data_IF_587820219814
#
_entry.id   IF_587820219814
#
_cell.length_a   1.000
_cell.length_b   1.000
_cell.length_c   1.000
_cell.angle_alpha   90.00
_cell.angle_beta   90.00
_cell.angle_gamma   90.00
#
_symmetry.space_group_name_H-M   'P 1'
#
loop_
_entity.id
_entity.type
_entity.pdbx_description
1 polymer ?
#
# COMPACT_ATOMS: atom_id res chain seq x y z
N UNK A 1 -24.91 15.23 7.65
CA UNK A 1 -26.00 15.75 6.91
C UNK A 1 -24.88 15.34 5.72
N UNK A 2 -25.69 14.13 4.84
CA UNK A 2 -25.00 13.95 3.47
C UNK A 2 -25.76 14.89 2.09
N UNK A 3 -25.05 15.60 1.69
CA UNK A 3 -24.91 16.38 1.09
C UNK A 3 -26.22 15.88 -0.08
N UNK A 4 -26.64 16.93 -0.79
CA UNK A 4 -27.38 16.63 -2.14
C UNK A 4 -26.99 16.33 -3.13
N UNK A 5 -25.77 15.75 -3.21
CA UNK A 5 -25.24 15.03 -4.51
C UNK A 5 -25.71 13.97 -5.53
N UNK A 6 -25.94 14.49 -6.45
CA UNK A 6 -26.37 13.54 -7.78
C UNK A 6 -25.86 12.45 -7.78
N UNK A 7 -27.01 11.09 -7.00
CA UNK A 7 -26.67 9.55 -7.11
C UNK A 7 -26.12 9.35 -8.49
N UNK A 8 -24.76 9.01 -8.52
CA UNK A 8 -23.50 8.33 -9.35
C UNK A 8 -24.52 7.11 -9.53
N UNK A 9 -24.08 6.42 -10.91
CA UNK A 9 -25.12 5.00 -11.27
C UNK A 9 -23.46 4.43 -12.60
N UNK A 10 -23.10 3.60 -11.90
CA UNK A 10 -22.10 2.78 -13.17
C UNK A 10 -22.53 1.26 -13.13
N UNK A 11 -22.97 1.09 -14.33
CA UNK A 11 -22.92 -0.40 -14.81
C UNK A 11 -21.49 -1.03 -15.23
N UNK A 12 -21.71 -2.61 -14.73
CA UNK A 12 -20.72 -2.97 -14.66
C UNK A 12 -20.77 -4.34 -15.37
N UNK A 13 -20.13 -4.89 -16.58
CA UNK A 13 -20.19 -5.36 -17.49
C UNK A 13 -19.46 -7.04 -17.16
N UNK A 14 -19.90 -8.35 -17.27
CA UNK A 14 -19.35 -8.90 -16.50
C UNK A 14 -19.50 -10.50 -17.56
N UNK A 15 -18.44 -11.16 -18.25
CA UNK A 15 -18.88 -11.83 -18.98
C UNK A 15 -19.07 -13.77 -18.49
N UNK A 16 -18.75 -13.34 -17.34
CA UNK A 16 -19.50 -15.08 -17.28
C UNK A 16 -20.34 -14.98 -15.50
N UNK A 17 -21.15 -15.32 -15.36
CA UNK A 17 -21.72 -15.83 -14.30
C UNK A 17 -21.85 -17.24 -13.25
N UNK A 18 -22.17 -16.91 -12.00
CA UNK A 18 -22.49 -18.94 -11.23
C UNK A 18 -23.56 -18.97 -11.69
N UNK A 19 -24.54 -20.39 -11.27
CA UNK A 19 -25.52 -20.95 -11.38
C UNK A 19 -26.39 -20.19 -10.40
N UNK A 20 -25.81 -19.43 -9.45
CA UNK A 20 -27.22 -18.59 -8.50
C UNK A 20 -26.97 -17.18 -8.48
N UNK A 21 -26.40 -16.82 -10.18
CA UNK A 21 -26.49 -15.47 -10.49
C UNK A 21 -25.50 -14.86 -10.10
N UNK A 22 -24.47 -14.57 -9.61
CA UNK A 22 -23.40 -13.95 -9.19
C UNK A 22 -22.54 -13.27 -10.26
N UNK A 23 -21.79 -12.41 -10.31
CA UNK A 23 -20.87 -12.09 -11.50
C UNK A 23 -19.25 -13.16 -10.81
N UNK A 24 -18.76 -13.63 -11.54
CA UNK A 24 -17.88 -13.96 -11.58
C UNK A 24 -16.52 -13.04 -11.92
N UNK A 25 -15.15 -13.08 -11.57
CA UNK A 25 -14.40 -12.57 -12.23
C UNK A 25 -13.93 -11.89 -13.59
N UNK A 26 -13.94 -11.02 -13.95
CA UNK A 26 -13.22 -10.97 -15.59
C UNK A 26 -11.90 -11.51 -16.00
N UNK A 27 -11.75 -11.76 -17.28
CA UNK A 27 -10.27 -12.51 -17.51
C UNK A 27 -10.26 -13.52 -16.42
N UNK A 28 -10.80 -14.03 -16.37
CA UNK A 28 -10.63 -15.56 -15.48
C UNK A 28 -10.23 -16.36 -16.60
N UNK A 29 -9.59 -16.97 -16.40
CA UNK A 29 -9.14 -18.35 -17.18
C UNK A 29 -10.15 -19.26 -17.85
N UNK A 30 -10.89 -20.04 -18.46
CA UNK A 30 -12.03 -20.86 -18.36
C UNK A 30 -11.85 -21.99 -17.85
N UNK A 31 -10.24 -22.73 -17.59
CA UNK A 31 -10.44 -23.90 -16.83
C UNK A 31 -10.75 -23.51 -15.38
N UNK A 32 -10.71 -22.53 -14.73
CA UNK A 32 -11.07 -22.06 -13.17
C UNK A 32 -12.61 -21.72 -13.20
N UNK A 33 -13.34 -21.23 -13.88
CA UNK A 33 -14.87 -21.15 -14.16
C UNK A 33 -15.38 -21.85 -13.39
N UNK A 34 -15.32 -23.41 -13.02
CA UNK A 34 -16.31 -24.50 -12.79
C UNK A 34 -15.29 -24.49 -11.23
N UNK A 35 -14.33 -23.93 -11.17
CA UNK A 35 -13.73 -24.01 -10.05
C UNK A 35 -14.23 -23.04 -8.93
N UNK A 36 -14.29 -21.86 -9.75
CA UNK A 36 -14.33 -20.64 -9.11
C UNK A 36 -16.21 -20.77 -8.75
N UNK A 37 -17.01 -21.39 -9.72
CA UNK A 37 -17.98 -21.66 -8.70
C UNK A 37 -18.41 -22.39 -7.63
N UNK A 38 -17.58 -23.75 -7.95
CA UNK A 38 -17.92 -24.49 -6.89
C UNK A 38 -17.31 -24.81 -5.62
N UNK A 39 -16.04 -24.02 -5.95
CA UNK A 39 -14.90 -24.00 -4.33
C UNK A 39 -14.90 -22.67 -3.99
N UNK A 40 -14.49 -21.44 -4.73
CA UNK A 40 -13.94 -20.18 -4.46
C UNK A 40 -14.59 -19.26 -4.36
N UNK A 41 -16.26 -19.10 -4.65
CA UNK A 41 -16.91 -17.95 -4.71
C UNK A 41 -17.12 -18.10 -3.05
N UNK A 42 -17.48 -18.79 -2.00
CA UNK A 42 -17.73 -18.76 -0.49
C UNK A 42 -16.91 -19.47 0.26
N UNK A 43 -15.71 -19.42 -0.39
CA UNK A 43 -14.14 -19.43 0.45
C UNK A 43 -13.42 -18.17 0.61
N UNK A 44 -13.34 -17.67 1.96
CA UNK A 44 -12.70 -16.71 2.90
C UNK A 44 -11.33 -17.07 3.15
N UNK A 45 -10.79 -18.31 2.62
CA UNK A 45 -9.40 -18.69 3.65
C UNK A 45 -8.28 -18.60 2.21
N UNK A 46 -8.92 -19.01 1.01
CA UNK A 46 -7.84 -18.68 -0.39
C UNK A 46 -8.59 -17.85 -1.34
N UNK A 47 -8.32 -16.65 -1.49
CA UNK A 47 -8.90 -15.64 -2.05
C UNK A 47 -7.69 -15.94 -3.40
N UNK A 48 -8.26 -16.55 -4.91
CA UNK A 48 -7.32 -16.28 -5.83
C UNK A 48 -7.35 -14.75 -6.68
N UNK A 49 -8.04 -13.57 -5.73
CA UNK A 49 -7.71 -12.49 -6.22
C UNK A 49 -6.96 -11.40 -4.82
N UNK A 50 -6.74 -12.18 -4.02
CA UNK A 50 -5.83 -10.95 -2.82
C UNK A 50 -5.19 -12.12 -2.02
N UNK A 51 -3.74 -12.16 -2.09
CA UNK A 51 -3.24 -12.97 -0.88
C UNK A 51 -3.10 -12.76 0.58
N UNK A 52 -4.37 -11.96 0.91
CA UNK A 52 -4.88 -11.40 2.37
C UNK A 52 -6.19 -11.55 2.64
N UNK A 53 -6.43 -11.86 3.92
CA UNK A 53 -7.73 -13.00 4.64
C UNK A 53 -8.82 -11.73 4.50
N UNK A 54 -9.99 -12.35 4.84
CA UNK A 54 -10.72 -12.10 4.14
C UNK A 54 -11.52 -10.74 5.03
N UNK A 55 -12.57 -10.17 4.26
CA UNK A 55 -13.72 -9.74 4.11
C UNK A 55 -14.85 -9.99 3.13
N UNK A 56 -16.02 -10.87 4.10
CA UNK A 56 -16.75 -11.86 3.74
C UNK A 56 -18.00 -10.61 2.01
N UNK A 57 -17.47 -9.22 2.41
CA UNK A 57 -17.53 -8.85 1.58
C UNK A 57 -16.94 -8.08 0.33
N UNK A 58 -15.99 -8.81 0.19
CA UNK A 58 -15.09 -8.93 -1.42
C UNK A 58 -15.00 -9.88 -2.52
N UNK A 59 -16.68 -10.59 -2.41
CA UNK A 59 -16.75 -11.95 -3.09
C UNK A 59 -16.72 -11.34 -4.80
N UNK A 60 -17.17 -9.95 -4.68
CA UNK A 60 -17.55 -9.42 -6.29
C UNK A 60 -15.90 -8.46 -6.81
N UNK A 61 -14.63 -8.38 -6.02
CA UNK A 61 -13.63 -7.40 -6.31
C UNK A 61 -14.08 -5.75 -5.51
N UNK A 62 -12.52 -5.24 -4.88
CA UNK A 62 -12.70 -4.19 -4.58
C UNK A 62 -13.26 -2.86 -5.06
N UNK A 63 -13.03 -3.17 -6.64
CA UNK A 63 -13.85 -1.98 -7.57
C UNK A 63 -15.39 -1.60 -7.01
N UNK A 64 -15.61 -2.71 -6.82
CA UNK A 64 -17.56 -2.48 -6.63
C UNK A 64 -18.07 -2.43 -5.39
N UNK A 65 -16.72 -2.75 -4.30
CA UNK A 65 -17.22 -2.97 -2.73
C UNK A 65 -16.96 -1.55 -2.52
N UNK A 66 -15.96 -0.65 -2.95
CA UNK A 66 -15.49 0.77 -2.61
C UNK A 66 -16.86 1.73 -3.68
N UNK A 67 -17.08 1.21 -4.65
CA UNK A 67 -18.03 1.93 -5.32
C UNK A 67 -19.47 1.89 -4.62
N UNK A 68 -20.05 0.80 -4.10
CA UNK A 68 -20.98 0.90 -2.91
C UNK A 68 -20.71 1.70 -1.25
N UNK A 69 -19.18 2.16 -1.39
CA UNK A 69 -19.12 2.21 0.07
C UNK A 69 -19.09 3.83 -0.47
N UNK A 70 -18.71 4.23 -1.73
CA UNK A 70 -18.42 5.57 -1.42
C UNK A 70 -20.07 6.26 -2.22
N UNK A 71 -21.21 5.26 -2.00
CA UNK A 71 -23.24 6.03 -2.32
C UNK A 71 -22.87 5.77 -3.76
N UNK A 72 -22.10 5.15 -4.78
CA UNK A 72 -22.53 4.58 -5.85
C UNK A 72 -23.66 3.22 -6.20
N UNK A 73 -23.91 3.63 -7.10
CA UNK A 73 -25.02 2.74 -7.60
C UNK A 73 -24.37 1.65 -8.53
N UNK A 74 -23.79 0.66 -8.23
CA UNK A 74 -23.69 -0.23 -8.80
C UNK A 74 -24.91 -1.44 -9.70
N UNK A 75 -25.10 -1.67 -10.84
CA UNK A 75 -26.15 -2.42 -11.40
C UNK A 75 -24.89 -3.46 -12.39
N UNK A 76 -24.81 -4.56 -12.18
CA UNK A 76 -23.94 -6.02 -12.94
C UNK A 76 -24.81 -6.12 -13.82
N UNK A 77 -24.51 -5.92 -15.12
CA UNK A 77 -24.65 -6.72 -16.46
C UNK A 77 -24.15 -7.93 -17.38
N UNK A 78 -25.21 -8.30 -18.10
CA UNK A 78 -24.37 -9.01 -18.92
C UNK A 78 -23.94 -8.70 -20.08
N UNK A 79 -23.05 -9.02 -20.99
CA UNK A 79 -22.88 -8.16 -22.87
C UNK A 79 -23.82 -8.12 -23.53
N UNK A 80 -24.95 -8.87 -23.17
CA UNK A 80 -25.89 -8.33 -24.11
C UNK A 80 -27.32 -7.70 -23.80
N UNK A 81 -26.80 -6.95 -22.77
CA UNK A 81 -27.84 -6.49 -21.85
C UNK A 81 -27.35 -4.48 -22.78
N UNK A 82 -26.18 -4.47 -23.00
CA UNK A 82 -25.60 -3.00 -23.58
C UNK A 82 -26.28 -2.95 -24.88
N UNK A 83 -26.67 -1.68 -25.02
CA UNK A 83 -27.98 -0.99 -25.96
C UNK A 83 -26.26 -0.75 -27.22
N UNK A 84 -26.56 -1.31 -28.80
CA UNK A 84 -25.89 -1.13 -29.41
C UNK A 84 -25.37 0.33 -29.99
N UNK A 85 -26.00 1.71 -29.55
CA UNK A 85 -26.54 2.71 -29.69
C UNK A 85 -26.34 3.57 -28.59
N UNK A 86 -25.38 4.01 -27.59
CA UNK A 86 -25.20 5.08 -26.63
C UNK A 86 -24.05 5.19 -26.19
N UNK A 87 -22.98 6.61 -26.33
CA UNK A 87 -21.90 6.76 -25.22
C UNK A 87 -22.05 6.17 -24.21
N UNK A 88 -20.80 5.56 -24.05
CA UNK A 88 -20.38 4.82 -22.92
C UNK A 88 -20.56 4.70 -21.47
N UNK A 89 -21.27 3.95 -20.64
CA UNK A 89 -21.78 4.31 -19.43
C UNK A 89 -21.30 3.11 -18.93
N UNK A 90 -20.57 2.28 -19.84
CA UNK A 90 -20.60 0.64 -19.09
C UNK A 90 -19.16 -0.04 -19.16
N UNK A 91 -19.04 -0.49 -17.57
CA UNK A 91 -17.44 -0.44 -17.39
C UNK A 91 -17.04 -1.91 -17.80
N UNK A 92 -16.10 -2.42 -18.01
CA UNK A 92 -15.22 -4.42 -17.95
C UNK A 92 -14.56 -3.88 -17.12
N UNK A 93 -14.55 -4.35 -15.70
CA UNK A 93 -13.48 -4.01 -14.72
C UNK A 93 -12.81 -5.60 -14.58
N UNK A 94 -11.16 -5.66 -15.03
CA UNK A 94 -10.50 -6.47 -14.43
C UNK A 94 -9.90 -6.20 -13.07
N UNK A 95 -9.29 -7.17 -11.81
CA UNK A 95 -8.84 -7.02 -11.03
C UNK A 95 -7.80 -8.08 -10.94
N UNK A 96 -6.57 -8.21 -11.32
CA UNK A 96 -5.56 -9.45 -11.58
C UNK A 96 -5.06 -9.44 -10.05
N UNK A 97 -5.31 -10.90 -9.67
CA UNK A 97 -4.16 -10.62 -7.93
C UNK A 97 -2.70 -10.47 -7.63
N UNK A 98 -2.34 -11.26 -9.37
CA UNK A 98 -0.37 -10.74 -9.12
C UNK A 98 -0.27 -10.77 -10.86
N UNK A 99 0.15 -9.41 -11.45
CA UNK A 99 0.10 -9.26 -12.85
C UNK A 99 1.21 -10.28 -13.47
N UNK A 100 1.99 -10.70 -12.83
CA UNK A 100 2.88 -12.01 -13.35
C UNK A 100 2.11 -13.43 -13.69
N UNK A 101 1.43 -13.41 -12.74
CA UNK A 101 0.70 -14.52 -12.95
C UNK A 101 -0.03 -14.17 -14.39
N UNK A 102 -1.12 -13.56 -13.64
CA UNK A 102 -2.78 -12.81 -14.59
C UNK A 102 -2.36 -12.31 -16.02
N UNK A 103 -1.05 -11.59 -15.93
CA UNK A 103 -1.01 -11.14 -17.10
C UNK A 103 0.08 -12.15 -18.29
N UNK A 104 1.49 -12.50 -17.90
CA UNK A 104 1.93 -13.67 -18.38
C UNK A 104 1.81 -15.29 -19.12
N UNK A 105 1.09 -15.71 -17.06
CA UNK A 105 1.24 -17.33 -17.68
C UNK A 105 -0.58 -17.15 -17.83
N UNK A 106 -1.69 -16.69 -17.27
CA UNK A 106 -3.08 -16.70 -17.39
C UNK A 106 -3.60 -15.82 -18.33
N UNK A 107 -3.00 -15.01 -18.97
CA UNK A 107 -2.94 -14.33 -19.97
C UNK A 107 -4.88 -13.46 -20.06
N UNK A 108 -4.88 -12.83 -18.37
CA UNK A 108 -6.09 -12.15 -18.60
C UNK A 108 -6.84 -11.70 -19.49
N UNK A 109 -6.36 -10.63 -20.23
CA UNK A 109 -6.62 -10.13 -21.67
C UNK A 109 -7.29 -10.85 -22.96
N UNK A 110 -6.58 -12.34 -23.32
CA UNK A 110 -6.83 -13.04 -24.13
C UNK A 110 -8.16 -14.05 -23.40
N UNK A 111 -9.05 -13.43 -22.01
CA UNK A 111 -9.75 -14.79 -21.47
C UNK A 111 -11.12 -13.05 -21.61
N UNK A 112 -11.15 -11.69 -22.42
CA UNK A 112 -11.96 -11.35 -22.16
C UNK A 112 -13.24 -11.65 -23.52
N UNK A 113 -14.41 -12.02 -23.53
CA UNK A 113 -15.33 -12.53 -24.56
C UNK A 113 -14.80 -11.99 -25.98
N UNK A 114 -15.25 -12.42 -27.27
CA UNK A 114 -15.34 -11.83 -28.15
C UNK A 114 -16.34 -10.26 -28.23
N UNK A 115 -17.28 -10.87 -27.85
CA UNK A 115 -18.53 -10.01 -27.85
C UNK A 115 -18.27 -8.67 -26.89
N UNK A 116 -17.49 -8.86 -25.82
CA UNK A 116 -17.15 -8.06 -24.80
C UNK A 116 -16.11 -7.09 -25.23
N UNK A 117 -15.27 -7.62 -26.11
CA UNK A 117 -13.97 -7.14 -26.85
C UNK A 117 -14.96 -6.23 -28.09
N UNK A 118 -15.85 -6.35 -28.68
CA UNK A 118 -16.30 -5.61 -30.08
C UNK A 118 -16.85 -4.72 -29.41
N UNK A 119 -17.22 -4.53 -28.25
CA UNK A 119 -18.03 -3.11 -27.58
C UNK A 119 -16.62 -2.69 -26.71
N UNK A 120 -15.91 -2.98 -26.21
CA UNK A 120 -14.52 -1.84 -25.52
C UNK A 120 -14.32 -1.79 -26.80
N UNK A 121 -13.92 -2.28 -28.17
CA UNK A 121 -13.65 -1.73 -29.47
C UNK A 121 -14.13 -0.45 -29.98
N UNK A 122 -15.38 -0.69 -29.78
CA UNK A 122 -16.84 0.16 -30.85
C UNK A 122 -16.99 1.75 -29.47
N UNK A 123 -15.69 1.29 -27.95
CA UNK A 123 -16.17 2.49 -27.27
C UNK A 123 -17.29 2.25 -26.61
N UNK A 124 -18.33 1.20 -26.49
CA UNK A 124 -19.64 0.92 -25.72
C UNK A 124 -19.54 0.88 -24.72
N UNK A 125 -18.08 0.39 -24.36
CA UNK A 125 -17.93 -0.54 -22.38
C UNK A 125 -16.26 0.39 -22.48
N UNK A 126 -15.82 0.88 -21.26
CA UNK A 126 -14.56 1.42 -21.28
C UNK A 126 -13.79 0.07 -20.25
N UNK A 127 -12.61 -0.55 -21.04
CA UNK A 127 -12.37 -1.35 -19.85
C UNK A 127 -11.31 -1.00 -19.16
N UNK A 128 -11.43 -0.99 -17.97
CA UNK A 128 -10.65 -0.79 -16.64
C UNK A 128 -9.96 -1.90 -15.81
N UNK A 129 -8.53 -1.73 -15.76
CA UNK A 129 -8.08 -2.62 -15.17
C UNK A 129 -7.60 -1.62 -13.78
N UNK A 130 -8.47 -2.62 -12.45
CA UNK A 130 -7.89 -1.86 -11.39
C UNK A 130 -6.73 -2.77 -10.55
N UNK A 131 -5.35 -1.84 -10.53
CA UNK A 131 -4.68 -2.77 -9.34
C UNK A 131 -3.55 -1.84 -8.47
N UNK A 132 -4.81 -1.06 -7.72
CA UNK A 132 -4.19 -0.61 -6.38
C UNK A 132 -3.78 -0.86 -5.46
N UNK A 133 -4.26 -2.23 -5.10
CA UNK A 133 -3.75 -2.95 -3.54
C UNK A 133 -1.89 -3.78 -4.38
N UNK A 134 -1.36 -3.41 -4.73
CA UNK A 134 -0.16 -3.70 -5.25
C UNK A 134 0.51 -2.12 -6.46
N UNK A 135 2.06 -2.02 -5.78
CA UNK A 135 2.64 -1.14 -6.87
C UNK A 135 4.02 -1.40 -6.61
N UNK A 136 4.48 -1.10 -8.44
CA UNK A 136 5.94 -1.50 -8.37
C UNK A 136 6.46 -0.48 -9.76
N UNK A 137 7.87 -0.79 -10.28
CA UNK A 137 8.43 0.01 -10.78
C UNK A 137 7.65 -0.10 -12.38
N UNK A 138 7.29 0.97 -13.45
CA UNK A 138 7.40 0.54 -14.89
C UNK A 138 8.21 -0.29 -15.21
N UNK A 139 9.38 -0.79 -14.77
CA UNK A 139 10.59 -1.35 -15.50
C UNK A 139 10.61 -2.07 -15.31
N UNK A 140 10.02 -2.67 -14.01
CA UNK A 140 10.24 -4.33 -13.22
C UNK A 140 9.13 -5.05 -13.96
N UNK A 141 9.73 -6.65 -14.38
CA UNK A 141 8.93 -7.89 -14.63
C UNK A 141 8.12 -7.43 -15.74
N UNK A 142 8.62 -6.40 -16.57
CA UNK A 142 7.94 -6.21 -18.06
C UNK A 142 6.61 -5.67 -17.99
N UNK A 143 5.38 -5.52 -17.19
CA UNK A 143 4.08 -5.59 -17.06
C UNK A 143 3.51 -4.51 -17.81
N UNK A 144 3.95 -3.38 -17.63
CA UNK A 144 3.61 -2.25 -18.96
C UNK A 144 3.80 -2.60 -20.17
N UNK A 145 4.15 -3.25 -20.76
CA UNK A 145 5.00 -3.92 -22.23
C UNK A 145 3.78 -4.99 -22.32
N UNK A 146 3.33 -6.01 -21.52
CA UNK A 146 2.66 -6.84 -21.66
C UNK A 146 1.29 -5.90 -21.91
N UNK A 147 0.75 -4.92 -21.05
CA UNK A 147 -0.56 -4.89 -21.32
C UNK A 147 -0.33 -3.35 -22.24
N UNK A 148 0.46 -2.74 -22.70
CA UNK A 148 0.68 -1.88 -24.22
C UNK A 148 0.88 -2.85 -25.32
N UNK A 149 1.49 -3.97 -25.45
CA UNK A 149 1.45 -5.29 -26.27
C UNK A 149 -0.29 -5.89 -26.97
N UNK A 150 -0.64 -6.39 -25.60
CA UNK A 150 -2.01 -6.79 -25.45
C UNK A 150 -3.05 -6.01 -25.61
N UNK A 151 -3.36 -4.74 -25.51
CA UNK A 151 -4.01 -3.67 -26.13
C UNK A 151 -4.23 -3.33 -27.58
N UNK A 152 -2.75 -3.16 -27.96
CA UNK A 152 -2.41 -3.35 -29.34
C UNK A 152 -2.60 -4.27 -30.32
N UNK A 153 -2.40 -5.35 -29.76
CA UNK A 153 -2.90 -6.87 -30.10
C UNK A 153 -3.99 -7.05 -30.47
N UNK A 154 -4.99 -6.58 -29.04
CA UNK A 154 -6.37 -6.83 -28.84
C UNK A 154 -7.26 -5.36 -29.89
N UNK A 155 -6.00 -4.40 -30.37
CA UNK A 155 -6.77 -3.09 -31.27
C UNK A 155 -7.69 -2.58 -30.09
N UNK A 156 -7.51 -2.61 -28.91
CA UNK A 156 -8.45 -1.82 -28.23
C UNK A 156 -7.76 -0.64 -28.14
N UNK A 157 -8.97 0.75 -28.20
CA UNK A 157 -8.50 2.17 -28.15
C UNK A 157 -8.15 2.67 -26.82
N UNK A 158 -6.80 3.23 -26.90
CA UNK A 158 -6.66 3.78 -25.85
C UNK A 158 -7.30 4.65 -24.98
N UNK A 159 -8.24 5.42 -25.78
CA UNK A 159 -9.54 6.04 -24.89
C UNK A 159 -10.44 5.24 -24.16
N UNK A 160 -10.42 3.81 -24.81
CA UNK A 160 -11.30 2.61 -24.15
C UNK A 160 -10.62 2.38 -22.87
N UNK A 161 -9.36 2.41 -22.62
CA UNK A 161 -8.91 1.82 -21.53
C UNK A 161 -8.83 2.42 -20.23
N UNK A 162 -8.54 2.27 -19.12
CA UNK A 162 -8.80 2.80 -17.63
C UNK A 162 -7.60 2.14 -16.86
N UNK A 163 -6.46 2.65 -16.40
CA UNK A 163 -5.60 2.14 -15.44
C UNK A 163 -6.02 2.90 -13.86
N UNK A 164 -6.15 2.18 -12.83
CA UNK A 164 -6.04 2.54 -11.45
C UNK A 164 -5.20 1.80 -10.71
N UNK A 165 -3.93 2.30 -10.60
CA UNK A 165 -2.05 1.67 -9.80
C UNK A 165 -2.19 2.31 -8.92
N UNK A 166 -1.01 1.46 -8.03
CA UNK A 166 -1.07 1.64 -6.63
C UNK A 166 -0.10 2.93 -6.51
N UNK A 167 0.52 3.06 -7.24
CA UNK A 167 2.07 4.10 -7.39
C UNK A 167 1.38 5.53 -7.16
N UNK A 168 1.57 6.26 -6.09
CA UNK A 168 0.54 7.57 -6.35
C UNK A 168 1.78 8.37 -6.72
N UNK A 169 2.82 8.44 -7.53
CA UNK A 169 3.45 9.18 -8.19
C UNK A 169 3.94 8.37 -9.86
N UNK A 170 2.71 7.69 -10.17
CA UNK A 170 2.45 6.66 -11.43
C UNK A 170 2.95 7.96 -12.60
N UNK A 171 2.03 8.51 -12.69
CA UNK A 171 1.97 10.05 -13.85
C UNK A 171 3.62 10.28 -13.75
N UNK A 172 3.99 10.41 -13.41
CA UNK A 172 5.81 11.07 -13.09
C UNK A 172 6.76 9.55 -13.66
N UNK A 173 6.62 8.79 -12.78
CA UNK A 173 7.54 7.95 -13.17
C UNK A 173 7.17 7.26 -14.41
N UNK A 174 6.12 6.87 -14.76
CA UNK A 174 5.43 6.86 -16.71
C UNK A 174 5.98 7.74 -17.52
N UNK A 175 5.68 9.05 -17.26
CA UNK A 175 6.68 10.15 -18.06
C UNK A 175 8.18 10.02 -18.48
N UNK A 176 8.65 9.42 -17.06
CA UNK A 176 9.95 9.41 -17.57
C UNK A 176 11.18 7.88 -18.04
N UNK A 177 9.56 6.94 -17.81
CA UNK A 177 9.56 5.95 -18.95
C UNK A 177 9.29 5.93 -19.84
N UNK A 178 8.26 6.57 -20.78
CA UNK A 178 8.65 7.45 -21.73
C UNK A 178 9.54 8.16 -22.39
N UNK A 179 10.15 9.20 -21.65
CA UNK A 179 10.98 10.23 -22.05
C UNK A 179 12.45 9.19 -22.31
N UNK A 180 12.78 8.12 -21.48
CA UNK A 180 14.01 7.80 -21.61
C UNK A 180 14.26 6.46 -23.18
N UNK A 181 13.09 6.14 -23.45
CA UNK A 181 12.70 5.64 -25.00
C UNK A 181 12.83 3.82 -24.95
N UNK A 182 12.51 3.62 -23.48
CA UNK A 182 12.21 2.45 -23.14
C UNK A 182 10.78 2.05 -23.40
N UNK A 183 9.79 2.91 -24.01
CA UNK A 183 8.61 2.27 -24.41
C UNK A 183 8.21 3.29 -25.59
N UNK A 184 6.93 3.79 -25.82
CA UNK A 184 5.61 2.63 -25.90
C UNK A 184 5.71 1.44 -26.86
N UNK A 185 4.98 -0.07 -26.53
CA UNK A 185 5.35 -0.97 -27.29
C UNK A 185 4.40 -0.85 -28.28
N UNK A 186 4.26 -1.38 -29.39
CA UNK A 186 3.05 -1.19 -30.48
C UNK A 186 2.48 0.11 -30.26
N UNK A 187 2.99 0.63 -30.45
CA UNK A 187 2.44 2.59 -30.35
C UNK A 187 1.80 2.96 -29.33
N UNK A 188 1.49 1.87 -28.35
CA UNK A 188 0.50 1.87 -28.06
C UNK A 188 0.84 2.75 -26.00
N UNK A 189 0.24 3.99 -26.05
CA UNK A 189 0.85 4.60 -24.69
C UNK A 189 -0.12 4.77 -23.53
N UNK A 190 -0.14 4.50 -22.72
CA UNK A 190 -1.66 4.91 -21.80
C UNK A 190 -1.93 6.53 -21.86
N UNK A 191 -3.34 6.25 -21.49
CA UNK A 191 -3.89 7.89 -22.05
C UNK A 191 -5.03 8.30 -20.61
N UNK A 192 -5.48 7.46 -20.04
CA UNK A 192 -6.18 7.70 -18.63
C UNK A 192 -5.67 6.75 -17.86
N UNK A 193 -4.80 7.15 -16.71
CA UNK A 193 -3.86 6.71 -15.87
C UNK A 193 -4.52 7.29 -14.20
N UNK A 194 -5.02 6.61 -13.70
CA UNK A 194 -5.46 7.41 -12.01
C UNK A 194 -4.63 6.50 -10.85
N UNK A 195 -4.48 7.13 -9.97
CA UNK A 195 -3.59 6.62 -8.33
C UNK A 195 -4.92 6.46 -7.78
N UNK A 196 -4.52 5.32 -6.99
CA UNK A 196 -5.68 5.53 -5.58
C UNK A 196 -4.99 4.69 -4.06
N UNK A 197 -5.42 5.45 -3.56
CA UNK A 197 -4.35 5.20 -2.01
C UNK A 197 -5.26 3.87 -1.24
N UNK A 198 -4.99 2.42 -2.05
CA UNK A 198 -6.06 1.49 -1.45
C UNK A 198 -5.36 1.06 -0.17
N UNK A 199 -4.08 1.34 0.09
CA UNK A 199 -4.16 1.06 1.71
C UNK A 199 -4.18 1.70 2.87
N UNK A 200 -4.30 2.76 2.27
CA UNK A 200 -5.57 3.70 3.27
C UNK A 200 -6.44 3.32 3.59
N UNK A 201 -7.66 3.11 3.10
CA UNK A 201 -8.91 3.01 2.54
C UNK A 201 -8.95 1.67 3.02
N UNK A 202 -8.40 0.45 3.05
CA UNK A 202 -8.50 -0.89 3.36
C UNK A 202 -8.12 -1.19 4.44
N UNK A 203 -7.20 -0.32 5.32
CA UNK A 203 -6.78 -0.09 6.09
C UNK A 203 -8.12 0.37 7.00
N UNK A 204 -8.60 1.66 6.91
CA UNK A 204 -9.48 2.81 7.22
C UNK A 204 -11.21 1.28 7.52
N UNK A 205 -11.04 0.60 6.18
CA UNK A 205 -12.10 -0.26 6.15
C UNK A 205 -12.08 -1.01 7.59
N UNK A 206 -10.55 -2.53 7.57
CA UNK A 206 -10.59 -3.12 8.68
C UNK A 206 -11.05 -2.62 10.25
N UNK A 207 -10.34 -1.25 10.10
CA UNK A 207 -10.53 -1.01 11.40
C UNK A 207 -12.07 -0.40 11.96
N UNK A 208 -12.61 -0.19 10.87
CA UNK A 208 -14.35 0.12 11.20
C UNK A 208 -15.02 -0.93 11.38
N UNK A 209 -15.12 -1.96 10.17
CA UNK A 209 -15.59 -3.37 10.24
C UNK A 209 -15.17 -4.53 11.36
N UNK A 210 -13.65 -4.25 11.57
CA UNK A 210 -13.65 -5.33 12.09
C UNK A 210 -12.39 -5.30 13.40
N UNK A 211 -12.87 -3.51 14.28
CA UNK A 211 -12.04 -3.75 15.43
C UNK A 211 -13.31 -2.85 16.18
N UNK A 212 -13.44 -1.46 15.52
CA UNK A 212 -14.26 -0.50 16.16
C UNK A 212 -15.55 -1.41 16.58
N UNK A 213 -16.26 -1.29 17.99
CA UNK A 213 -17.38 -1.64 18.41
C UNK A 213 -17.47 -3.83 18.70
N UNK A 214 -15.97 -4.02 18.62
CA UNK A 214 -15.95 -5.32 19.32
C UNK A 214 -15.58 -5.58 20.49
N UNK A 215 -15.95 -6.25 21.61
CA UNK A 215 -15.23 -6.78 22.78
C UNK A 215 -14.12 -6.07 23.32
N UNK A 216 -13.27 -6.86 22.53
CA UNK A 216 -11.61 -6.96 22.75
C UNK A 216 -11.28 -5.56 21.29
N UNK A 217 -11.72 -4.54 21.28
CA UNK A 217 -11.28 -3.19 20.44
C UNK A 217 -10.10 -3.09 20.83
N UNK A 218 -9.96 -2.59 22.21
CA UNK A 218 -9.11 -2.38 22.88
C UNK A 218 -7.12 -3.32 23.22
N UNK A 219 -7.41 -4.87 22.35
CA UNK A 219 -6.17 -4.86 22.20
C UNK A 219 -5.71 -4.88 21.17
N UNK A 220 -6.18 -4.39 20.29
CA UNK A 220 -5.48 -3.55 18.59
C UNK A 220 -5.89 -2.45 18.66
N UNK A 221 -6.27 -1.61 19.19
CA UNK A 221 -6.52 0.03 19.31
C UNK A 221 -6.39 0.69 20.92
N UNK A 222 -4.98 1.44 20.57
CA UNK A 222 -4.84 2.40 21.97
C UNK A 222 -5.93 3.12 22.01
N UNK A 223 -6.63 3.73 23.46
CA UNK A 223 -7.88 4.46 23.71
C UNK A 223 -7.03 5.80 23.41
N UNK A 224 -8.21 6.79 22.76
CA UNK A 224 -7.72 8.17 22.61
C UNK A 224 -8.58 9.04 23.82
N UNK A 225 -7.53 8.40 25.21
CA UNK A 225 -7.74 8.98 26.19
C UNK A 225 -6.67 10.07 27.31
N UNK A 226 -6.89 11.06 28.06
CA UNK A 226 -6.07 11.54 29.40
C UNK A 226 -5.29 10.68 29.83
N UNK A 227 -5.88 9.63 30.08
CA UNK A 227 -4.93 8.73 30.33
C UNK A 227 -4.09 7.32 30.10
N UNK A 228 -4.18 7.75 28.56
CA UNK A 228 -3.18 6.42 27.65
C UNK A 228 -2.31 8.26 27.68
N UNK A 229 -2.66 9.57 27.17
CA UNK A 229 -1.74 10.63 27.37
C UNK A 229 -0.48 10.55 28.40
N UNK A 230 -0.79 10.49 29.31
CA UNK A 230 -0.14 10.54 30.73
C UNK A 230 0.22 9.66 31.17
N UNK A 231 0.00 8.32 30.73
CA UNK A 231 1.19 7.48 30.77
C UNK A 231 2.16 7.38 30.43
N UNK A 232 3.08 7.35 31.68
CA UNK A 232 4.24 7.06 31.45
C UNK A 232 4.74 5.68 30.74
N UNK A 233 5.84 5.18 29.82
CA UNK A 233 6.25 4.43 28.69
C UNK A 233 7.46 3.56 28.77
N UNK A 234 7.90 2.40 29.36
CA UNK A 234 8.86 1.44 29.48
C UNK A 234 9.69 1.14 28.01
N UNK A 235 9.25 1.55 26.95
CA UNK A 235 9.99 1.65 26.12
C UNK A 235 10.10 2.91 25.31
N UNK A 236 11.39 3.20 24.12
CA UNK A 236 11.29 4.45 23.74
C UNK A 236 10.87 3.91 22.55
N UNK A 237 11.39 3.05 22.03
CA UNK A 237 10.14 3.29 20.14
C UNK A 237 9.88 1.57 20.08
N UNK A 238 9.09 1.81 19.51
CA UNK A 238 8.40 0.64 18.43
C UNK A 238 9.01 0.26 17.09
N UNK A 239 9.32 -0.94 16.85
CA UNK A 239 9.94 -1.01 15.20
C UNK A 239 9.37 -2.74 14.74
N UNK A 240 8.36 -2.76 14.23
CA UNK A 240 7.73 -4.04 13.59
C UNK A 240 8.42 -4.32 11.83
N UNK A 241 8.93 -5.86 12.09
CA UNK A 241 9.66 -6.19 11.02
C UNK A 241 9.13 -7.47 10.20
N UNK A 242 8.26 -7.56 9.38
CA UNK A 242 7.80 -9.17 9.21
C UNK A 242 8.22 -9.60 7.92
N UNK A 243 8.78 -8.46 7.02
CA UNK A 243 9.90 -9.44 5.93
C UNK A 243 11.68 -8.45 5.70
N UNK A 244 12.27 -9.50 5.49
CA UNK A 244 13.71 -9.36 5.59
C UNK A 244 13.95 -8.93 4.14
N UNK A 245 13.75 -7.49 4.19
CA UNK A 245 14.75 -6.25 2.89
C UNK A 245 15.54 -5.86 3.24
N UNK A 246 15.89 -5.31 2.64
CA UNK A 246 17.58 -5.16 2.77
C UNK A 246 17.84 -3.54 3.68
N UNK A 247 16.22 -2.70 3.67
CA UNK A 247 17.09 -1.34 4.41
C UNK A 247 16.42 -2.13 5.77
N UNK A 248 15.44 -2.65 6.05
CA UNK A 248 15.61 -3.48 7.28
C UNK A 248 16.18 -4.28 8.11
N UNK A 249 17.33 -4.79 7.42
CA UNK A 249 18.45 -5.48 7.24
C UNK A 249 19.80 -5.05 7.77
N UNK A 250 19.83 -3.40 7.44
CA UNK A 250 20.73 -2.27 7.59
C UNK A 250 20.31 -1.18 8.87
N UNK A 251 18.74 -1.39 9.26
CA UNK A 251 18.32 -0.87 10.44
C UNK A 251 18.97 -2.16 11.79
N UNK A 252 18.61 -3.41 11.47
CA UNK A 252 18.65 -4.22 12.39
C UNK A 252 19.85 -4.29 12.85
N UNK A 253 21.32 -4.21 11.91
CA UNK A 253 22.79 -4.31 11.77
C UNK A 253 22.42 -3.03 12.96
N UNK A 254 22.37 -1.58 12.45
CA UNK A 254 22.26 -0.36 13.19
C UNK A 254 22.50 0.00 14.53
N UNK A 255 20.81 -1.02 15.02
CA UNK A 255 20.09 -1.34 15.85
C UNK A 255 21.14 -1.96 17.16
N UNK A 256 21.43 -3.04 16.10
CA UNK A 256 22.82 -3.63 17.65
C UNK A 256 24.37 -2.90 17.64
N UNK A 257 24.57 -2.15 16.39
CA UNK A 257 25.93 -1.49 16.09
C UNK A 257 25.86 -0.22 17.59
N UNK A 258 24.58 0.00 17.51
CA UNK A 258 23.94 1.32 19.04
C UNK A 258 23.50 0.74 20.20
N UNK A 259 23.23 -0.72 20.64
CA UNK A 259 23.15 -1.28 21.47
C UNK A 259 21.18 -0.69 21.73
N UNK A 260 20.73 -0.75 20.73
CA UNK A 260 19.33 -0.06 20.50
C UNK A 260 17.75 -1.41 20.96
N UNK A 261 18.52 -2.25 20.45
CA UNK A 261 17.51 -3.27 20.65
C UNK A 261 17.21 -3.07 22.43
N UNK A 262 18.00 -2.93 23.13
CA UNK A 262 18.09 -2.49 24.64
C UNK A 262 16.94 -1.22 25.05
N UNK A 263 15.62 -1.65 26.05
CA UNK A 263 14.96 -0.36 26.29
C UNK A 263 13.63 0.36 24.81
N UNK A 264 14.03 -0.94 23.77
CA UNK A 264 12.85 -1.03 22.84
C UNK A 264 12.41 -1.95 22.60
N UNK A 265 10.97 -2.14 21.61
CA UNK A 265 10.01 -3.61 21.55
C UNK A 265 10.51 -3.57 19.75
N UNK A 266 11.44 -4.11 19.63
CA UNK A 266 11.57 -4.45 18.09
C UNK A 266 11.61 -5.95 17.89
N UNK A 267 10.79 -6.02 16.61
CA UNK A 267 10.91 -7.47 15.78
C UNK A 267 10.96 -7.68 14.20
N UNK A 268 11.80 -8.87 14.46
CA UNK A 268 12.26 -8.99 12.71
C UNK A 268 11.66 -10.18 12.62
N UNK A 269 10.84 -10.94 11.71
CA UNK A 269 10.24 -12.05 11.08
C UNK A 269 11.24 -12.11 9.91
N UNK A 270 11.69 -12.93 9.55
CA UNK A 270 12.42 -13.16 7.46
C UNK A 270 11.67 -13.54 7.12
N UNK A 271 10.54 -13.73 6.95
CA UNK A 271 9.56 -14.37 5.76
C UNK A 271 10.34 -14.44 4.78
N UNK A 272 10.83 -13.42 4.32
CA UNK A 272 11.82 -13.52 2.83
C UNK A 272 12.96 -12.85 2.92
N UNK A 273 14.12 -14.04 2.42
CA UNK A 273 15.41 -14.02 2.53
C UNK A 273 16.25 -13.40 1.40
N UNK A 274 15.98 -11.46 1.62
CA UNK A 274 16.52 -10.88 -0.07
C UNK A 274 17.86 -10.60 0.33
N UNK A 275 18.59 -11.00 -0.69
CA UNK A 275 20.16 -10.46 -0.67
C UNK A 275 20.42 -8.81 0.09
N UNK A 276 21.70 -9.05 1.01
CA UNK A 276 21.81 -7.99 1.90
C UNK A 276 23.07 -7.49 1.26
N UNK A 277 23.32 -6.47 0.88
CA UNK A 277 24.51 -5.94 0.40
C UNK A 277 25.45 -4.85 0.91
N UNK A 278 25.74 -4.34 2.04
CA UNK A 278 26.18 -3.52 3.27
C UNK A 278 26.85 -2.12 2.71
N UNK A 279 27.29 -2.28 1.51
CA UNK A 279 27.67 -1.06 0.69
C UNK A 279 26.84 -0.65 -0.27
N UNK A 280 25.66 -0.89 -0.23
CA UNK A 280 24.91 -0.45 -1.46
C UNK A 280 23.85 0.39 -0.36
N UNK A 281 23.99 0.99 1.22
CA UNK A 281 22.82 0.98 2.62
C UNK A 281 23.72 1.81 3.41
N UNK A 282 25.02 1.34 3.76
CA UNK A 282 25.66 1.81 4.57
C UNK A 282 26.57 3.18 4.40
N UNK A 283 26.08 4.82 4.80
CA UNK A 283 26.76 5.56 4.79
C UNK A 283 27.44 6.47 5.79
N UNK A 284 28.24 7.14 5.92
CA UNK A 284 29.43 7.36 6.87
C UNK A 284 30.04 8.97 6.67
N UNK A 285 29.46 10.22 7.13
CA UNK A 285 30.54 11.14 6.77
C UNK A 285 32.11 10.93 7.06
N UNK A 286 32.81 10.82 6.36
CA UNK A 286 34.47 10.53 6.71
C UNK A 286 35.48 11.73 6.41
N UNK A 287 36.50 12.15 6.94
CA UNK A 287 37.49 12.72 7.11
C UNK A 287 38.41 12.49 6.02
N UNK A 288 38.48 13.15 4.53
CA UNK A 288 39.66 12.63 3.94
C UNK A 288 40.94 12.50 4.65
N UNK A 289 41.71 12.08 4.01
CA UNK A 289 43.46 11.57 4.64
C UNK A 289 43.54 11.72 6.01
N UNK A 290 42.75 11.60 7.28
CA UNK A 290 43.15 11.50 8.59
C UNK A 290 42.93 10.17 9.01
N UNK A 291 42.76 9.09 8.29
CA UNK A 291 42.81 7.84 8.81
C UNK A 291 41.26 7.27 9.31
N UNK A 292 40.16 8.27 9.30
CA UNK A 292 38.97 7.97 9.55
C UNK A 292 38.79 6.92 9.20
N UNK A 293 38.37 5.87 10.24
CA UNK A 293 38.04 4.19 9.53
C UNK A 293 36.38 4.22 9.49
N UNK A 294 35.60 5.22 10.31
CA UNK A 294 34.04 5.16 10.70
C UNK A 294 33.17 4.26 10.26
N UNK A 295 33.00 4.62 8.10
CA UNK A 295 32.44 4.02 7.16
C UNK A 295 33.22 2.42 7.20
N UNK A 296 34.18 2.28 7.38
CA UNK A 296 34.74 0.89 6.77
C UNK A 296 34.73 -0.46 8.27
N UNK A 297 34.84 0.45 9.42
CA UNK A 297 34.20 -0.29 10.67
C UNK A 297 32.59 -0.68 10.69
N UNK A 298 31.95 0.17 9.95
CA UNK A 298 30.38 0.30 9.72
C UNK A 298 30.50 -0.97 8.89
N UNK A 299 31.05 -0.94 7.95
CA UNK A 299 30.86 -2.33 6.66
C UNK A 299 31.43 -3.66 7.14
N UNK A 300 32.62 -3.51 7.70
CA UNK A 300 33.16 -4.51 8.35
C UNK A 300 32.01 -5.20 9.61
N UNK A 301 31.61 -4.57 10.58
CA UNK A 301 30.20 -4.89 11.31
C UNK A 301 29.08 -5.73 10.41
N UNK A 302 28.96 -4.78 9.73
CA UNK A 302 27.34 -5.18 8.83
C UNK A 302 27.71 -6.29 8.30
N UNK A 303 29.27 -6.76 7.59
CA UNK A 303 29.15 -7.95 7.28
C UNK A 303 29.14 -9.10 7.93
N UNK A 304 29.99 -8.62 9.48
CA UNK A 304 30.38 -9.78 10.49
C UNK A 304 28.77 -9.72 10.76
N UNK A 305 28.28 -9.22 11.21
CA UNK A 305 26.36 -9.09 12.22
C UNK A 305 26.14 -10.18 11.28
N UNK A 306 25.35 -11.26 12.29
CA UNK A 306 24.14 -12.19 11.80
C UNK A 306 23.30 -11.58 12.44
N UNK A 307 21.74 -11.42 11.58
CA UNK A 307 20.31 -10.88 12.21
C UNK A 307 19.74 -11.96 12.42
N UNK A 308 19.14 -12.39 14.00
CA UNK A 308 18.15 -13.28 14.54
C UNK A 308 17.14 -12.95 14.47
N UNK A 309 16.16 -13.75 14.28
CA UNK A 309 15.05 -13.59 14.02
C UNK A 309 13.95 -13.12 15.56
N UNK A 310 13.48 -12.26 15.71
CA UNK A 310 12.97 -11.44 16.89
C UNK A 310 11.52 -11.65 17.08
N UNK A 311 10.71 -12.60 17.76
CA UNK A 311 9.47 -12.63 17.83
C UNK A 311 8.67 -11.64 18.62
N UNK A 312 7.43 -11.25 18.79
CA UNK A 312 6.84 -10.11 20.18
C UNK A 312 5.81 -11.28 20.24
N UNK A 313 4.68 -10.96 19.48
CA UNK A 313 3.60 -11.67 19.76
C UNK A 313 3.05 -13.01 19.32
N UNK A 314 3.30 -13.09 17.64
CA UNK A 314 3.11 -13.59 16.49
C UNK A 314 3.99 -14.53 16.30
N UNK A 315 4.10 -16.26 15.93
CA UNK A 315 4.81 -16.94 15.41
C UNK A 315 4.50 -16.76 14.36
N UNK A 316 5.35 -16.66 13.53
CA UNK A 316 5.37 -16.33 11.75
C UNK A 316 4.96 -17.58 11.25
N UNK A 317 5.26 -18.57 11.76
CA UNK A 317 4.75 -20.26 11.15
C UNK A 317 3.55 -20.53 11.02
N UNK A 318 2.53 -19.80 12.25
CA UNK A 318 1.15 -20.07 12.45
C UNK A 318 0.26 -18.82 12.30
N UNK A 319 0.74 -17.88 11.81
CA UNK A 319 0.08 -16.42 11.53
C UNK A 319 1.07 -15.51 10.66
N UNK A 320 0.91 -16.26 9.09
CA UNK A 320 1.74 -15.72 8.22
C UNK A 320 1.28 -14.61 7.45
N UNK A 321 -0.19 -14.31 7.57
CA UNK A 321 -1.31 -13.50 6.87
C UNK A 321 -2.00 -12.34 7.91
N UNK A 322 -2.32 -12.38 9.04
CA UNK A 322 -2.76 -11.47 9.21
C UNK A 322 -1.45 -10.12 9.37
N UNK A 323 -1.00 -9.52 8.51
CA UNK A 323 -0.14 -8.32 8.52
C UNK A 323 -1.06 -7.23 8.74
N UNK A 324 -2.21 -6.96 9.03
CA UNK A 324 -3.70 -5.87 9.42
C UNK A 324 -3.02 -5.94 11.10
N UNK A 325 -3.47 -6.78 11.66
CA UNK A 325 -3.31 -7.06 13.30
C UNK A 325 -2.50 -5.98 13.74
N UNK A 326 -3.10 -5.42 15.14
CA UNK A 326 -2.36 -4.56 15.90
C UNK A 326 -2.34 -5.23 17.26
N UNK A 327 -0.81 -5.02 18.32
CA UNK A 327 -1.30 -4.86 19.29
C UNK A 327 -1.34 -3.51 19.95
N UNK A 328 -1.53 -3.25 20.37
CA UNK A 328 -2.05 -2.07 20.99
C UNK A 328 -0.91 -1.79 22.34
N UNK A 329 -1.03 -2.65 23.14
CA UNK A 329 0.02 -2.83 24.27
C UNK A 329 1.10 -2.18 23.83
N UNK A 330 1.76 -2.80 22.51
CA UNK A 330 3.06 -2.46 22.19
C UNK A 330 3.23 -0.54 21.88
N UNK A 331 2.04 -0.61 21.10
CA UNK A 331 1.78 0.83 20.94
C UNK A 331 1.68 1.79 22.05
N UNK A 332 0.94 1.52 23.19
CA UNK A 332 1.06 1.88 24.54
C UNK A 332 2.01 2.12 25.25
N UNK A 333 2.93 1.15 25.62
CA UNK A 333 4.26 1.19 26.27
C UNK A 333 5.39 1.54 25.18
N UNK A 334 5.26 2.28 24.15
CA UNK A 334 6.72 2.86 23.66
C UNK A 334 5.97 4.01 23.29
N UNK A 335 6.87 5.24 23.09
CA UNK A 335 6.89 6.62 22.94
C UNK A 335 6.82 6.82 21.50
N UNK A 336 7.47 6.49 20.41
CA UNK A 336 7.28 6.42 19.18
C UNK A 336 7.85 5.16 18.60
N UNK A 337 7.35 5.39 16.98
CA UNK A 337 7.38 4.21 16.34
C UNK A 337 8.35 4.26 15.25
N UNK A 338 9.21 3.55 14.46
CA UNK A 338 10.35 3.70 13.42
C UNK A 338 9.52 2.41 12.75
N UNK A 339 8.85 3.26 11.91
CA UNK A 339 8.16 2.34 10.67
C UNK A 339 9.14 2.21 9.29
N UNK A 340 9.00 1.25 8.78
CA UNK A 340 10.01 1.00 7.77
C UNK A 340 8.92 0.19 6.83
N UNK A 341 8.60 1.07 6.00
CA UNK A 341 8.05 1.19 4.62
C UNK A 341 8.39 -0.05 3.48
N UNK A 342 7.61 -0.45 2.56
CA UNK A 342 7.72 -1.96 2.23
C UNK A 342 9.03 -1.88 1.28
N UNK A 343 8.81 -0.25 0.41
CA UNK A 343 10.30 -0.40 -0.40
C UNK A 343 11.10 0.81 0.28
N UNK A 344 12.47 0.85 -0.19
CA UNK A 344 13.42 1.51 0.81
C UNK A 344 13.79 2.70 -0.26
N UNK A 345 13.23 2.71 -1.50
CA UNK A 345 13.32 4.06 -2.21
C UNK A 345 12.75 3.71 -3.53
N UNK A 346 12.54 4.37 -4.41
CA UNK A 346 12.65 4.16 -6.42
C UNK A 346 12.64 2.58 -6.49
N UNK A 347 11.64 2.18 -7.55
CA UNK A 347 11.07 2.77 -8.48
C UNK A 347 9.23 3.24 -8.13
N UNK A 348 8.71 3.00 -7.25
CA UNK A 348 7.37 3.37 -6.68
C UNK A 348 7.16 3.85 -5.74
N UNK A 349 6.28 5.29 -5.91
CA UNK A 349 6.28 5.72 -4.65
C UNK A 349 4.62 4.95 -4.31
N UNK A 350 5.47 4.15 -3.40
CA UNK A 350 3.75 3.61 -2.79
C UNK A 350 3.54 3.39 -1.08
N UNK A 351 2.61 3.51 -0.69
CA UNK A 351 2.31 4.13 1.04
C UNK A 351 1.39 3.11 1.19
N UNK A 352 1.73 2.31 2.66
CA UNK A 352 1.12 0.80 2.97
C UNK A 352 0.41 1.19 3.99
N UNK A 353 0.03 -0.11 4.83
CA UNK A 353 -0.66 -0.05 6.09
C UNK A 353 0.24 0.68 7.28
N UNK A 354 1.67 -0.07 6.55
CA UNK A 354 2.64 0.28 8.11
C UNK A 354 2.51 1.63 8.49
N UNK A 355 2.37 2.96 7.97
CA UNK A 355 2.03 4.08 7.95
C UNK A 355 1.03 4.38 8.70
N UNK A 356 -0.05 3.83 8.08
CA UNK A 356 -1.17 4.02 8.93
C UNK A 356 -1.46 3.59 10.61
N UNK A 357 -0.63 2.09 10.82
CA UNK A 357 -0.64 1.94 11.99
C UNK A 357 -0.69 3.07 13.17
N UNK A 358 1.02 3.54 13.13
CA UNK A 358 1.19 4.17 14.44
C UNK A 358 0.29 5.73 14.51
N UNK A 359 -0.50 6.04 12.97
CA UNK A 359 -1.22 7.21 13.37
C UNK A 359 -2.28 6.42 14.16
N UNK A 360 -3.33 5.17 13.65
CA UNK A 360 -4.21 4.94 14.31
C UNK A 360 -4.03 4.45 15.43
N UNK A 361 -2.74 4.21 16.14
CA UNK A 361 -2.34 3.60 17.65
C UNK A 361 -1.91 5.00 18.30
N UNK A 362 -2.39 6.18 17.77
CA UNK A 362 -1.37 7.98 18.36
C UNK A 362 -0.09 7.63 19.20
N UNK A 363 1.18 7.11 17.79
CA UNK A 363 2.53 7.26 18.10
C UNK A 363 2.74 8.48 17.25
N UNK A 364 3.35 9.18 17.23
CA UNK A 364 4.67 9.92 16.55
C UNK A 364 5.38 9.03 16.05
N UNK A 365 5.93 9.41 14.47
CA UNK A 365 6.66 7.88 14.09
C UNK A 365 7.85 8.91 13.20
N UNK A 366 8.75 8.04 12.64
CA UNK A 366 10.04 8.67 11.59
C UNK A 366 9.81 7.06 10.65
N UNK A 367 9.72 7.65 9.61
CA UNK A 367 9.99 6.48 8.22
C UNK A 367 11.17 6.23 7.79
N UNK A 368 11.13 5.30 7.71
CA UNK A 368 12.66 4.27 6.50
C UNK A 368 11.76 4.19 5.54
N UNK A 369 12.26 4.76 4.51
CA UNK A 369 11.05 4.32 2.93
C UNK A 369 11.58 5.34 2.09
N UNK A 370 10.49 5.64 1.34
CA UNK A 370 11.03 6.43 -0.34
C UNK A 370 10.60 7.98 0.30
N UNK A 371 12.06 8.98 -0.05
CA UNK A 371 12.00 10.61 0.01
C UNK A 371 10.81 10.95 -0.48
N UNK A 372 10.26 12.05 0.04
CA UNK A 372 8.68 12.62 0.19
C UNK A 372 7.39 11.93 0.89
N UNK A 373 7.67 11.41 1.63
CA UNK A 373 6.49 10.12 2.25
C UNK A 373 6.22 11.12 3.18
N UNK A 374 7.19 12.07 3.88
CA UNK A 374 6.10 13.23 4.79
C UNK A 374 5.49 13.95 4.30
N UNK A 375 6.13 14.58 3.01
CA UNK A 375 5.37 15.55 2.19
C UNK A 375 4.19 14.89 1.60
N UNK A 376 3.90 13.68 1.31
CA UNK A 376 2.95 13.35 0.81
C UNK A 376 1.33 13.61 2.27
N UNK A 377 2.09 13.04 3.20
CA UNK A 377 0.96 12.53 4.71
C UNK A 377 1.09 13.92 4.50
N UNK A 378 1.70 15.07 4.71
CA UNK A 378 1.22 16.65 4.50
C UNK A 378 0.32 17.35 3.73
N UNK A 379 0.47 16.72 2.52
CA UNK A 379 -0.41 17.19 1.28
C UNK A 379 -1.93 16.85 1.37
N UNK A 380 -2.10 15.30 2.20
CA UNK A 380 -3.11 14.98 2.32
C UNK A 380 -3.70 15.13 3.86
N UNK A 381 -2.99 16.65 4.24
CA UNK A 381 -3.56 16.61 5.73
C UNK A 381 -3.33 16.38 6.76
N UNK A 382 -2.21 15.27 7.31
CA UNK A 382 -1.82 14.32 8.22
C UNK A 382 -0.61 15.83 8.61
N UNK A 383 -0.69 15.35 10.36
CA UNK A 383 0.52 16.49 10.79
C UNK A 383 1.91 15.13 10.87
N UNK A 384 2.90 15.79 11.01
CA UNK A 384 4.35 15.50 11.21
C UNK A 384 5.17 15.62 12.47
N UNK A 385 6.33 15.46 13.05
CA UNK A 385 6.73 15.10 13.94
C UNK A 385 8.00 15.51 14.54
N UNK A 386 8.33 17.37 13.41
CA UNK A 386 9.48 18.01 13.68
C UNK A 386 10.18 18.31 14.99
N UNK A 387 8.97 17.92 15.95
CA UNK A 387 9.36 18.43 17.74
C UNK A 387 10.08 17.19 18.10
N UNK A 388 10.38 16.19 17.23
CA UNK A 388 10.94 14.44 17.45
C UNK A 388 11.98 14.70 16.53
N UNK A 389 12.14 14.78 15.63
CA UNK A 389 12.47 14.64 14.41
C UNK A 389 13.10 15.69 13.36
N UNK A 390 14.20 15.74 13.04
CA UNK A 390 14.98 16.25 12.34
C UNK A 390 14.28 15.74 10.68
N UNK A 391 13.85 16.42 10.30
CA UNK A 391 12.78 16.11 9.15
C UNK A 391 13.39 15.99 7.82
N UNK A 392 14.45 16.79 7.68
CA UNK A 392 15.30 17.15 6.14
C UNK A 392 15.55 15.51 5.23
N UNK A 393 15.67 14.23 6.49
CA UNK A 393 15.83 13.25 5.66
C UNK A 393 14.99 13.05 4.70
N UNK A 394 13.70 13.42 4.28
CA UNK A 394 12.30 13.31 3.65
C UNK A 394 12.99 13.98 2.43
N UNK A 395 13.91 14.92 2.32
CA UNK A 395 14.79 15.43 0.22
C UNK A 395 15.27 14.59 0.28
N UNK A 396 16.13 13.86 1.02
CA UNK A 396 17.51 12.92 0.54
C UNK A 396 17.13 11.56 -0.10
N UNK A 397 17.75 12.09 -1.49
CA UNK A 397 17.51 11.01 -2.80
C UNK A 397 17.95 10.00 -2.42
N UNK A 398 19.07 10.12 -1.76
CA UNK A 398 20.54 8.97 -2.24
C UNK A 398 20.07 7.85 -0.64
N UNK A 399 19.37 6.72 -1.27
CA UNK A 399 18.67 5.89 0.13
C UNK A 399 19.59 5.83 1.34
N UNK A 400 21.25 5.64 0.98
CA UNK A 400 22.48 5.28 1.74
C UNK A 400 22.43 6.52 3.01
N UNK A 401 22.27 7.67 2.79
CA UNK A 401 22.80 9.15 3.02
C UNK A 401 20.89 9.58 3.89
N UNK A 402 19.75 9.18 3.05
CA UNK A 402 18.66 9.12 3.83
C UNK A 402 18.80 8.13 5.48
N UNK A 403 18.90 6.90 5.01
CA UNK A 403 18.92 6.31 5.96
C UNK A 403 19.93 6.39 7.10
N UNK A 404 21.19 6.42 7.19
CA UNK A 404 22.04 7.41 8.09
C UNK A 404 21.23 8.49 8.45
N UNK A 405 20.92 9.69 8.20
CA UNK A 405 19.97 10.61 8.27
C UNK A 405 19.02 9.98 9.81
N UNK A 406 18.26 9.25 8.74
CA UNK A 406 17.03 8.62 9.78
C UNK A 406 17.90 7.90 11.33
N UNK A 407 18.78 7.36 10.97
CA UNK A 407 19.66 6.50 12.08
C UNK A 407 20.10 7.77 13.47
N UNK A 408 20.72 8.61 12.84
CA UNK A 408 21.25 9.75 13.50
C UNK A 408 20.25 10.37 14.58
N UNK A 409 18.74 10.71 13.89
CA UNK A 409 17.41 10.58 14.11
C UNK A 409 17.05 9.61 15.50
N UNK A 410 16.78 8.98 15.28
CA UNK A 410 16.83 7.56 15.82
C UNK A 410 17.28 7.50 16.85
N UNK A 411 18.74 7.42 17.22
CA UNK A 411 19.74 7.49 18.20
C UNK A 411 19.67 8.62 19.42
N UNK A 412 19.89 9.99 18.58
CA UNK A 412 19.51 11.13 19.09
C UNK A 412 18.06 11.27 19.92
N UNK A 413 16.93 10.61 19.53
CA UNK A 413 15.43 10.67 20.00
C UNK A 413 15.65 9.33 21.02
N UNK A 414 16.17 8.42 21.49
CA UNK A 414 16.43 7.43 22.14
C UNK A 414 17.04 7.12 23.18
N UNK A 415 18.31 9.14 23.31
CA UNK A 415 19.20 9.17 24.42
C UNK A 415 18.46 10.07 25.00
N UNK A 416 17.37 10.51 25.10
CA UNK A 416 16.54 11.84 25.90
C UNK A 416 16.42 10.96 26.96
N UNK A 417 16.25 11.71 28.09
CA UNK A 417 15.62 11.15 29.28
C UNK A 417 14.03 10.96 28.60
N UNK A 418 13.93 9.70 29.84
CA UNK A 418 12.48 9.14 29.82
C UNK A 418 11.31 10.80 30.12
N UNK A 419 11.48 11.49 31.33
CA UNK A 419 10.63 12.53 31.34
C UNK A 419 10.60 13.72 30.46
N UNK A 420 11.79 13.63 29.43
CA UNK A 420 12.01 14.46 28.46
C UNK A 420 11.15 13.80 27.05
N UNK A 421 11.19 12.43 26.80
CA UNK A 421 10.29 11.58 26.04
C UNK A 421 8.88 11.39 26.21
N UNK A 422 8.48 11.66 27.05
CA UNK A 422 7.48 11.56 28.13
C UNK A 422 6.44 13.17 27.29
N UNK A 423 7.38 14.59 28.01
CA UNK A 423 7.02 15.39 27.82
C UNK A 423 6.38 15.88 26.37
N UNK A 424 7.54 15.55 25.13
CA UNK A 424 7.65 15.79 23.91
C UNK A 424 6.32 15.20 23.05
N UNK A 425 5.71 13.17 23.78
CA UNK A 425 4.61 12.57 23.59
C UNK A 425 3.33 13.42 23.73
N UNK A 426 3.24 14.26 25.11
CA UNK A 426 2.13 14.89 25.75
C UNK A 426 1.84 16.00 24.86
N UNK A 427 3.42 17.02 24.23
CA UNK A 427 2.80 18.09 23.45
C UNK A 427 2.71 17.70 21.96
N UNK A 428 2.99 17.07 21.29
CA UNK A 428 2.28 16.31 20.19
C UNK A 428 0.77 15.66 20.21
N UNK A 429 0.49 15.55 21.39
CA UNK A 429 -0.68 14.54 21.56
C UNK A 429 -2.19 14.99 20.99
N UNK A 430 -2.26 16.51 20.52
CA UNK A 430 -3.36 16.97 19.71
C UNK A 430 -2.77 16.60 18.12
N UNK A 431 -1.83 16.61 17.65
CA UNK A 431 -1.38 15.78 16.38
C UNK A 431 -1.92 14.61 16.01
N UNK A 432 -1.51 13.69 17.28
CA UNK A 432 -1.80 12.38 16.78
C UNK A 432 -3.81 11.83 16.71
N UNK A 433 -4.14 12.84 17.87
CA UNK A 433 -5.87 12.94 17.73
C UNK A 433 -6.23 13.62 16.09
N UNK A 434 -5.43 14.45 15.57
CA UNK A 434 -5.85 15.14 14.64
C UNK A 434 -5.63 14.19 13.19
N UNK A 435 -4.71 13.42 13.55
CA UNK A 435 -4.18 11.95 12.08
C UNK A 435 -4.75 10.94 12.69
N UNK A 436 -5.14 10.27 13.71
CA UNK A 436 -6.39 9.39 13.58
C UNK A 436 -7.40 9.66 12.79
N UNK A 437 -8.18 10.66 13.90
CA UNK A 437 -9.13 11.55 13.02
C UNK A 437 -9.36 11.79 11.99
N UNK A 438 -8.32 11.70 11.17
CA UNK A 438 -7.82 12.09 9.74
C UNK A 438 -8.07 10.97 8.63
N UNK A 439 -7.50 10.18 9.56
CA UNK A 439 -7.46 8.41 9.00
C UNK A 439 -8.81 8.54 9.09
N UNK A 440 -9.46 8.50 10.10
CA UNK A 440 -11.42 8.10 10.24
C UNK A 440 -12.23 8.64 9.51
N UNK A 441 -11.64 10.10 9.11
CA UNK A 441 -12.27 10.86 8.37
C UNK A 441 -12.37 10.61 6.86
N UNK A 442 -11.09 10.37 6.58
CA UNK A 442 -10.62 10.04 5.51
C UNK A 442 -11.65 9.52 4.64
N UNK A 443 -12.34 10.47 3.82
CA UNK A 443 -13.54 9.97 2.70
C UNK A 443 -12.96 9.37 1.36
N UNK A 444 -11.85 8.38 1.61
CA UNK A 444 -11.55 7.43 0.54
C UNK A 444 -12.30 7.52 -0.30
N UNK A 445 -14.01 6.77 0.12
CA UNK A 445 -15.30 7.33 -0.56
C UNK A 445 -15.39 8.15 -1.83
N UNK A 446 -15.00 9.70 -0.79
CA UNK A 446 -15.13 11.03 -1.48
C UNK A 446 -14.22 11.03 -2.74
N UNK A 447 -12.55 10.87 -2.05
CA UNK A 447 -11.84 10.65 -3.16
C UNK A 447 -12.40 9.37 -4.73
N UNK A 448 -12.64 8.77 -4.10
CA UNK A 448 -13.36 7.59 -5.11
C UNK A 448 -14.71 8.06 -6.19
N UNK A 449 -15.36 8.69 -5.23
CA UNK A 449 -16.73 9.52 -5.85
C UNK A 449 -16.06 10.39 -6.93
N UNK A 450 -15.18 11.17 -6.49
CA UNK A 450 -14.67 12.28 -7.78
C UNK A 450 -13.90 11.39 -8.50
N UNK A 451 -13.02 10.46 -8.40
CA UNK A 451 -12.09 9.53 -9.24
C UNK A 451 -13.56 8.94 -10.40
N UNK A 452 -14.52 8.52 -9.81
CA UNK A 452 -15.39 7.85 -11.26
C UNK A 452 -16.03 8.97 -12.05
N UNK A 453 -16.37 9.86 -11.08
CA UNK A 453 -17.09 11.14 -11.69
C UNK A 453 -16.36 11.05 -13.55
N UNK A 454 -15.26 11.82 -12.77
CA UNK A 454 -13.54 11.97 -13.74
C UNK A 454 -13.30 10.95 -15.12
N UNK A 455 -13.72 9.60 -14.48
CA UNK A 455 -14.04 8.49 -15.32
C UNK A 455 -15.02 8.67 -16.38
N UNK A 456 -15.90 8.79 -15.95
CA UNK A 456 -16.96 9.04 -16.59
C UNK A 456 -17.05 9.93 -17.66
N UNK A 457 -16.13 11.42 -17.65
CA UNK A 457 -16.07 12.53 -18.70
C UNK A 457 -15.09 11.95 -19.66
N UNK A 458 -14.07 10.54 -19.68
CA UNK A 458 -13.42 10.05 -20.66
C UNK A 458 -14.30 10.28 -21.70
N UNK A 459 -13.90 10.95 -22.65
CA UNK A 459 -14.51 10.60 -23.97
C UNK A 459 -14.22 9.06 -25.01
#
# INVERSE_FOLDING_TARGET
>A
MLGSGESIKIRLVWDNWSDDGTPMPNGLHPKYIKEWDTKWKHRYDINVLTRFIPLERYNRGFFPLLSAQAGIHVHNVTPQDIAEDVGCKDWYVMEPNHMDISLLTENMFGNISDYSLDMIRRGAVKLVLYYAYEAFPVNQVNWINVIERSLGWLKIPKENFILIFGDQKFDQNYGKYMSSGQGPYYEYYLQNVFTFDHFAWEFSDYIKSQVVGREDESKELVPATEETRDRKRNHNFLCLNGGGRPHRKFLMTEFARNDLFKGNIVSYLNKFDIPYQPEHFCFQPIQKGTGDRRLIDMLEFHKAYKIKEMTLDVDATQDAWHNRGMTAEHYADSYFNVTTETWPAEPSFFVTEKIYKPIMNLQPFILLGHPGLLAYLKENGYETFPEFFDEHYDNIQDHAQRFYSVMQNIIRVNAFPKEELHSLYKRVWPKLLHNRQKLLDHSHTEYWRELIKTMKEIK
#
